data_IF_941149975808
#
_entry.id   IF_941149975808
#
_cell.length_a   1.000
_cell.length_b   1.000
_cell.length_c   1.000
_cell.angle_alpha   90.00
_cell.angle_beta   90.00
_cell.angle_gamma   90.00
#
_symmetry.space_group_name_H-M   'P 1'
#
loop_
_entity.id
_entity.type
_entity.pdbx_description
1 polymer ?
#
# COMPACT_ATOMS: atom_id res chain seq x y z
N UNK A 1 24.85 28.27 -54.63
CA UNK A 1 24.64 28.95 -53.54
C UNK A 1 23.73 27.34 -52.54
N UNK A 2 23.77 26.58 -51.82
CA UNK A 2 23.37 25.33 -51.05
C UNK A 2 23.04 25.70 -49.66
N UNK A 3 21.84 25.58 -49.29
CA UNK A 3 21.35 25.92 -48.21
C UNK A 3 21.54 25.17 -47.02
N UNK A 4 22.63 25.59 -46.27
CA UNK A 4 22.94 24.31 -45.23
C UNK A 4 21.83 24.65 -43.98
N UNK A 5 20.77 24.05 -44.13
CA UNK A 5 19.74 23.83 -42.83
C UNK A 5 19.31 22.49 -42.70
N UNK A 6 19.73 21.70 -43.82
CA UNK A 6 19.47 20.21 -43.38
C UNK A 6 20.51 19.04 -42.69
N UNK A 7 20.87 20.26 -42.12
CA UNK A 7 22.24 18.87 -41.34
C UNK A 7 22.26 19.16 -39.54
N UNK A 8 21.24 19.69 -39.02
CA UNK A 8 21.53 19.99 -37.66
C UNK A 8 20.39 19.03 -37.03
N UNK A 9 19.20 18.87 -37.43
CA UNK A 9 18.57 17.82 -37.35
C UNK A 9 18.90 16.26 -36.98
N UNK A 10 19.11 15.82 -37.90
CA UNK A 10 19.82 14.67 -37.54
C UNK A 10 20.62 14.08 -36.91
N UNK A 11 20.78 14.77 -35.51
CA UNK A 11 21.84 14.19 -34.74
C UNK A 11 20.76 14.17 -32.94
N UNK A 12 19.46 14.40 -32.98
CA UNK A 12 18.43 14.22 -32.32
C UNK A 12 18.22 12.92 -31.98
N UNK A 13 17.90 11.96 -32.92
CA UNK A 13 17.34 10.65 -33.12
C UNK A 13 18.40 9.76 -32.99
N UNK A 14 19.40 9.51 -32.17
CA UNK A 14 20.59 8.47 -31.95
C UNK A 14 20.85 8.22 -30.33
N UNK A 15 19.87 8.21 -29.04
CA UNK A 15 20.24 7.86 -28.13
C UNK A 15 18.62 7.22 -27.46
N UNK A 16 17.92 6.51 -28.38
CA UNK A 16 16.92 5.59 -27.79
C UNK A 16 18.02 4.71 -26.63
N UNK A 17 17.71 4.78 -25.20
CA UNK A 17 18.16 4.00 -24.25
C UNK A 17 17.25 2.80 -24.41
N UNK A 18 17.63 1.54 -24.77
CA UNK A 18 17.23 0.46 -24.79
C UNK A 18 15.62 0.25 -23.79
N UNK A 19 15.03 -0.40 -23.91
CA UNK A 19 14.06 -0.32 -23.46
C UNK A 19 13.93 -1.15 -22.14
N UNK A 20 14.90 -1.46 -21.50
CA UNK A 20 15.67 -2.20 -20.36
C UNK A 20 15.68 -0.72 -19.09
N UNK A 21 15.76 -0.13 -19.66
CA UNK A 21 15.82 1.62 -18.93
C UNK A 21 14.75 2.42 -18.54
N UNK A 22 13.55 1.97 -19.36
CA UNK A 22 12.55 2.39 -19.36
C UNK A 22 11.70 1.41 -17.82
N UNK A 23 12.29 0.50 -17.73
CA UNK A 23 10.88 -0.52 -16.82
C UNK A 23 11.65 -0.61 -15.65
N UNK A 24 13.16 0.14 -15.71
CA UNK A 24 13.51 0.01 -14.18
C UNK A 24 13.42 1.80 -13.52
N UNK A 25 13.52 2.80 -14.69
CA UNK A 25 12.88 4.17 -13.54
C UNK A 25 11.36 3.87 -13.40
N UNK A 26 10.45 3.33 -14.00
CA UNK A 26 9.33 3.09 -13.14
C UNK A 26 8.83 2.08 -12.06
N UNK A 27 10.20 1.18 -11.96
CA UNK A 27 10.20 0.90 -10.44
C UNK A 27 10.79 1.29 -8.97
N UNK A 28 12.16 2.36 -9.86
CA UNK A 28 12.42 3.26 -8.80
C UNK A 28 11.50 4.90 -8.51
N UNK A 29 10.35 4.91 -9.13
CA UNK A 29 9.48 6.18 -8.83
C UNK A 29 8.49 5.70 -8.04
N UNK A 30 8.22 4.02 -7.09
CA UNK A 30 7.88 4.08 -6.20
C UNK A 30 7.90 3.46 -4.64
N UNK A 31 9.68 3.48 -4.77
CA UNK A 31 10.56 3.42 -3.80
C UNK A 31 10.58 4.83 -2.64
N UNK A 32 10.06 5.96 -3.76
CA UNK A 32 10.46 7.81 -3.31
C UNK A 32 9.01 8.23 -2.37
N UNK A 33 8.52 7.38 -2.24
CA UNK A 33 7.32 7.97 -1.09
C UNK A 33 7.73 7.90 0.03
N UNK A 34 8.06 8.75 0.72
CA UNK A 34 8.33 8.92 2.45
C UNK A 34 7.07 8.34 2.90
N UNK A 35 7.14 7.08 3.48
CA UNK A 35 5.75 6.59 4.66
C UNK A 35 6.34 7.66 5.54
N UNK A 36 5.52 8.60 5.57
CA UNK A 36 5.30 9.56 6.15
C UNK A 36 5.38 9.28 7.82
N UNK A 37 5.68 9.24 8.90
CA UNK A 37 6.09 8.58 10.14
C UNK A 37 5.01 9.01 10.92
N UNK A 38 4.04 7.85 11.43
CA UNK A 38 3.16 8.28 12.62
C UNK A 38 3.69 8.79 13.39
N UNK A 39 3.68 10.22 13.64
CA UNK A 39 4.48 10.39 15.09
C UNK A 39 3.49 9.76 16.21
N UNK A 40 4.27 9.52 17.03
CA UNK A 40 3.33 8.93 18.65
C UNK A 40 2.28 9.46 18.77
N UNK A 41 1.52 8.26 18.64
CA UNK A 41 -0.22 7.75 19.35
C UNK A 41 0.22 6.92 20.44
N UNK A 42 -0.02 7.36 21.44
CA UNK A 42 0.13 7.38 23.23
C UNK A 42 -0.74 6.18 23.28
N UNK A 43 0.42 6.02 24.39
CA UNK A 43 -0.22 4.26 24.81
C UNK A 43 -1.38 4.21 25.41
N UNK A 44 -1.90 2.93 24.96
CA UNK A 44 -3.31 2.58 25.89
C UNK A 44 -4.39 3.54 26.20
N UNK A 45 -4.94 4.57 25.57
CA UNK A 45 -6.04 5.42 25.02
C UNK A 45 -7.18 4.46 24.26
N UNK A 46 -8.23 4.30 24.13
CA UNK A 46 -9.66 4.29 23.48
C UNK A 46 -9.97 4.59 22.21
N UNK A 47 -9.19 5.81 22.31
CA UNK A 47 -8.81 6.58 20.78
C UNK A 47 -7.75 5.79 20.26
N UNK A 48 -6.57 5.22 20.61
CA UNK A 48 -5.88 4.81 20.32
C UNK A 48 -5.89 3.11 19.90
N UNK A 49 -7.08 2.31 20.10
CA UNK A 49 -7.18 0.97 19.49
C UNK A 49 -8.31 1.41 18.29
N UNK A 50 -9.04 2.59 18.58
CA UNK A 50 -10.00 2.52 17.39
C UNK A 50 -9.39 3.14 16.31
N UNK A 51 -8.57 4.17 16.11
CA UNK A 51 -7.30 4.42 15.21
C UNK A 51 -6.65 3.28 14.52
N UNK A 52 -5.56 2.20 15.40
CA UNK A 52 -5.24 1.26 14.61
C UNK A 52 -6.15 0.54 13.79
N UNK A 53 -7.64 0.38 14.43
CA UNK A 53 -8.22 -0.76 13.66
C UNK A 53 -8.18 0.24 12.30
N UNK A 54 -8.45 1.24 12.17
CA UNK A 54 -9.48 2.06 10.77
C UNK A 54 -8.10 1.61 10.26
N UNK A 55 -6.58 2.37 10.47
CA UNK A 55 -5.50 2.09 10.38
C UNK A 55 -5.60 0.66 9.25
N UNK A 56 -5.60 -0.53 9.97
CA UNK A 56 -5.65 -1.54 9.29
C UNK A 56 -7.07 -1.81 8.23
N UNK A 57 -8.19 -1.28 8.37
CA UNK A 57 -9.30 -1.30 7.74
C UNK A 57 -8.81 -0.60 6.33
N UNK A 58 -8.17 0.63 6.03
CA UNK A 58 -8.02 1.14 5.51
C UNK A 58 -6.51 0.64 4.58
N UNK A 59 -5.49 0.05 4.90
CA UNK A 59 -4.37 -0.60 4.37
C UNK A 59 -5.49 -2.10 3.16
N UNK A 60 -5.93 -2.66 4.02
CA UNK A 60 -7.00 -3.96 3.48
C UNK A 60 -8.07 -3.77 2.28
N UNK A 61 -8.68 -2.29 1.88
CA UNK A 61 -9.51 -1.15 1.06
C UNK A 61 -7.95 -1.05 -0.46
N UNK A 62 -6.56 -0.65 0.26
CA UNK A 62 -5.91 -0.25 -0.66
C UNK A 62 -5.25 -1.34 -1.30
N UNK A 63 -5.01 -2.78 -0.57
CA UNK A 63 -4.62 -3.68 -0.89
C UNK A 63 -5.60 -4.55 -2.03
N UNK A 64 -6.95 -4.67 -1.37
CA UNK A 64 -7.82 -4.73 -2.53
C UNK A 64 -7.78 -4.33 -3.96
N UNK A 65 -7.58 -3.01 -3.81
CA UNK A 65 -7.87 -2.28 -4.85
C UNK A 65 -6.61 -2.43 -5.77
N UNK A 66 -5.44 -2.61 -5.64
CA UNK A 66 -4.04 -2.90 -5.85
C UNK A 66 -4.09 -4.83 -6.54
N UNK A 67 -4.99 -4.97 -5.82
CA UNK A 67 -5.57 -6.64 -6.14
C UNK A 67 -6.91 -6.92 -7.65
N UNK A 68 -6.78 -5.87 -7.30
CA UNK A 68 -8.18 -5.46 -8.67
C UNK A 68 -7.68 -4.95 -9.84
N UNK A 69 -7.01 -3.77 -9.63
CA UNK A 69 -6.00 -3.85 -10.59
C UNK A 69 -5.08 -4.39 -12.08
N UNK A 70 -4.49 -5.10 -10.66
CA UNK A 70 -3.80 -6.41 -11.58
C UNK A 70 -3.85 -7.40 -11.80
N UNK A 71 -5.91 -7.76 -11.95
CA UNK A 71 -6.34 -8.73 -12.24
C UNK A 71 -7.14 -7.70 -14.03
N UNK A 72 -6.98 -6.92 -13.83
CA UNK A 72 -7.74 -5.79 -15.12
C UNK A 72 -6.19 -6.15 -15.94
N UNK A 73 -5.01 -5.90 -15.15
CA UNK A 73 -3.75 -6.01 -16.21
C UNK A 73 -3.52 -7.71 -16.91
N UNK A 74 -4.00 -8.34 -15.63
CA UNK A 74 -3.72 -9.76 -16.51
C UNK A 74 -4.68 -9.98 -17.32
N UNK A 75 -6.08 -9.44 -17.52
CA UNK A 75 -7.00 -9.53 -18.40
C UNK A 75 -6.72 -9.23 -19.32
N UNK A 76 -5.80 -7.80 -19.33
CA UNK A 76 -5.01 -7.30 -20.86
C UNK A 76 -3.95 -8.38 -21.38
N UNK A 77 -3.26 -9.17 -20.51
CA UNK A 77 -2.48 -10.00 -20.64
C UNK A 77 -2.73 -11.26 -21.76
N UNK A 78 -3.72 -11.22 -20.89
CA UNK A 78 -4.54 -13.00 -21.40
C UNK A 78 -4.83 -12.88 -22.76
N UNK A 79 -5.77 -11.87 -23.08
CA UNK A 79 -6.62 -11.34 -24.11
C UNK A 79 -5.77 -11.20 -25.31
N UNK A 80 -4.33 -10.38 -24.87
CA UNK A 80 -3.80 -9.65 -25.73
C UNK A 80 -2.37 -10.03 -25.66
N UNK A 81 -2.36 -11.41 -25.07
CA UNK A 81 -1.12 -11.86 -25.50
C UNK A 81 -0.37 -12.26 -26.96
N UNK A 82 -0.64 -12.52 -28.08
CA UNK A 82 -0.13 -12.31 -29.27
C UNK A 82 0.87 -10.90 -29.27
N UNK A 83 0.12 -9.59 -28.79
CA UNK A 83 1.29 -8.46 -28.71
C UNK A 83 2.43 -8.38 -27.98
N UNK A 84 2.70 -9.52 -27.11
CA UNK A 84 3.56 -9.25 -25.98
C UNK A 84 4.50 -10.84 -26.28
N UNK A 85 4.28 -11.77 -27.60
CA UNK A 85 5.24 -13.11 -28.26
C UNK A 85 5.19 -13.76 -26.50
N UNK A 86 6.54 -14.20 -26.82
CA UNK A 86 7.42 -15.01 -25.94
C UNK A 86 6.70 -14.74 -24.05
N UNK A 87 6.90 -13.40 -24.30
CA UNK A 87 6.78 -12.56 -23.00
C UNK A 87 5.68 -12.83 -22.66
N UNK A 88 4.68 -12.75 -22.87
CA UNK A 88 3.27 -13.17 -22.39
C UNK A 88 3.09 -13.81 -21.09
N UNK A 89 4.24 -15.20 -21.13
CA UNK A 89 3.35 -16.39 -20.34
C UNK A 89 4.25 -15.26 -18.96
N UNK A 90 5.58 -15.24 -18.89
CA UNK A 90 6.01 -14.49 -17.83
C UNK A 90 5.51 -13.44 -16.93
N UNK A 91 4.87 -11.99 -18.49
CA UNK A 91 3.96 -11.20 -17.48
C UNK A 91 2.78 -11.59 -16.62
N UNK A 92 2.31 -12.58 -17.39
CA UNK A 92 1.07 -13.32 -17.02
C UNK A 92 0.99 -13.99 -15.38
N UNK A 93 2.35 -14.74 -15.52
CA UNK A 93 2.55 -15.36 -14.62
C UNK A 93 3.44 -14.24 -12.91
N UNK A 94 4.25 -13.07 -13.76
CA UNK A 94 4.21 -12.36 -12.54
C UNK A 94 2.84 -11.35 -11.83
N UNK A 95 2.16 -11.35 -12.80
CA UNK A 95 1.06 -10.46 -12.46
C UNK A 95 0.29 -11.33 -11.52
N UNK A 96 -0.07 -12.70 -11.77
CA UNK A 96 -0.64 -13.49 -11.17
C UNK A 96 -0.30 -13.73 -9.36
N UNK A 97 1.38 -13.60 -9.59
CA UNK A 97 1.86 -13.94 -8.40
C UNK A 97 1.53 -12.45 -7.40
N UNK A 98 1.72 -11.50 -8.25
CA UNK A 98 1.21 -10.17 -7.50
C UNK A 98 -0.14 -9.65 -6.81
N UNK A 99 -0.96 -10.44 -7.73
CA UNK A 99 -2.72 -10.73 -7.34
C UNK A 99 -2.83 -11.69 -6.21
N UNK A 100 -2.31 -12.67 -6.32
CA UNK A 100 -1.71 -13.70 -4.87
C UNK A 100 -1.19 -12.89 -3.33
N UNK A 101 -0.30 -12.24 -3.91
CA UNK A 101 0.42 -11.17 -2.97
C UNK A 101 -0.41 -10.29 -2.21
N UNK A 102 -0.93 -9.44 -2.78
CA UNK A 102 -1.96 -8.30 -2.37
C UNK A 102 -3.14 -8.89 -1.71
N UNK A 103 -3.69 -10.33 -2.06
CA UNK A 103 -4.98 -10.53 -1.79
C UNK A 103 -4.51 -11.38 -0.30
N UNK A 104 -3.21 -12.01 -0.35
CA UNK A 104 -2.91 -12.81 1.48
C UNK A 104 -2.39 -11.65 2.25
N UNK A 105 -1.52 -9.84 1.70
CA UNK A 105 -1.34 -9.11 2.48
C UNK A 105 -2.44 -8.33 3.02
N UNK A 106 -3.93 -8.31 1.86
CA UNK A 106 -5.13 -7.86 2.79
C UNK A 106 -5.66 -8.76 3.96
N UNK A 107 -5.96 -10.01 3.94
CA UNK A 107 -5.99 -10.60 5.11
C UNK A 107 -5.29 -10.62 6.18
N UNK A 108 -4.22 -10.58 6.22
CA UNK A 108 -3.08 -9.99 7.04
C UNK A 108 -3.79 -9.10 7.47
N UNK A 109 -4.24 -8.10 7.21
CA UNK A 109 -4.14 -6.76 7.41
C UNK A 109 -5.94 -6.31 8.16
N UNK A 110 -6.84 -7.19 7.18
CA UNK A 110 -8.09 -7.91 8.54
C UNK A 110 -8.17 -8.38 9.67
N UNK A 111 -6.90 -9.10 9.74
CA UNK A 111 -6.68 -10.26 10.80
C UNK A 111 -6.14 -9.08 11.77
N UNK A 112 -4.92 -8.31 11.87
CA UNK A 112 -4.76 -7.51 12.52
C UNK A 112 -5.75 -6.36 12.66
N UNK A 113 -6.65 -5.76 12.07
CA UNK A 113 -7.61 -4.80 12.45
C UNK A 113 -8.65 -5.90 13.36
N UNK A 114 -9.14 -7.16 13.41
CA UNK A 114 -9.77 -7.80 13.82
C UNK A 114 -9.29 -7.68 14.95
N UNK A 115 -7.97 -8.46 15.34
CA UNK A 115 -7.03 -8.77 16.54
C UNK A 115 -6.95 -6.83 17.46
N UNK A 116 -6.86 -5.76 17.23
CA UNK A 116 -7.07 -4.43 17.21
C UNK A 116 -8.37 -4.50 18.27
N UNK A 117 -9.73 -4.37 17.39
CA UNK A 117 -10.75 -4.52 17.52
C UNK A 117 -10.81 -5.05 19.11
N UNK A 118 -10.68 -6.22 18.99
CA UNK A 118 -11.09 -7.20 20.32
C UNK A 118 -10.12 -6.94 21.60
N UNK A 119 -8.83 -7.30 21.09
CA UNK A 119 -7.41 -6.62 22.42
C UNK A 119 -7.93 -5.19 22.95
N UNK A 120 -8.01 -4.66 21.97
CA UNK A 120 -8.14 -3.08 22.52
C UNK A 120 -8.98 -2.57 23.05
N UNK A 121 -10.46 -3.22 23.05
CA UNK A 121 -11.23 -2.54 23.51
C UNK A 121 -11.55 -3.04 25.22
N UNK A 122 -10.99 -4.49 25.00
CA UNK A 122 -11.28 -5.64 26.68
C UNK A 122 -10.17 -5.10 27.53
N UNK A 123 -9.14 -4.40 27.33
CA UNK A 123 -8.18 -3.44 27.93
C UNK A 123 -8.61 -2.38 28.62
N UNK A 124 -9.35 -1.57 27.61
CA UNK A 124 -9.62 -0.08 28.03
C UNK A 124 -10.84 -0.57 29.41
N UNK A 125 -11.88 -1.31 29.22
CA UNK A 125 -12.61 -1.81 30.38
C UNK A 125 -12.20 -2.26 31.59
N UNK A 126 -11.05 -3.14 31.14
CA UNK A 126 -10.66 -3.76 32.54
C UNK A 126 -9.73 -2.00 33.17
N UNK A 127 -8.62 -1.43 32.28
CA UNK A 127 -8.42 0.09 32.91
C UNK A 127 -9.26 0.89 33.94
N UNK A 128 -10.61 1.17 33.29
CA UNK A 128 -12.01 2.11 33.39
C UNK A 128 -12.17 1.38 34.52
N UNK A 129 -11.97 -0.06 35.03
CA UNK A 129 -12.90 -0.68 36.18
C UNK A 129 -11.65 -0.88 37.36
N UNK A 130 -10.14 -0.61 37.75
CA UNK A 130 -9.46 -0.70 38.33
C UNK A 130 -8.57 0.90 38.92
N UNK A 131 -9.02 1.54 38.02
CA UNK A 131 -9.21 3.15 38.49
C UNK A 131 -9.53 3.65 39.91
N UNK A 132 -9.25 3.98 40.98
CA UNK A 132 -10.32 4.27 42.55
C UNK A 132 -11.09 5.29 41.85
N UNK A 133 -12.08 5.52 41.82
CA UNK A 133 -13.01 6.89 41.53
C UNK A 133 -12.71 8.14 42.96
N UNK A 134 -11.74 8.94 42.86
CA UNK A 134 -10.97 9.77 43.30
C UNK A 134 -12.41 10.75 44.12
N UNK A 135 -13.59 10.55 43.27
CA UNK A 135 -14.66 11.38 43.89
C UNK A 135 -15.34 10.75 45.33
N UNK A 136 -14.74 9.55 45.62
CA UNK A 136 -15.43 9.08 47.15
C UNK A 136 -14.51 9.38 48.10
N UNK A 137 -13.16 9.29 48.06
CA UNK A 137 -12.02 9.83 49.20
C UNK A 137 -12.69 11.34 50.08
N UNK A 138 -13.50 11.85 48.99
CA UNK A 138 -13.76 13.56 49.72
C UNK A 138 -15.23 13.91 50.29
N UNK A 139 -15.89 12.84 50.46
CA UNK A 139 -16.92 12.74 51.06
C UNK A 139 -17.03 11.97 52.51
N UNK A 140 -16.00 11.51 52.81
CA UNK A 140 -15.21 10.51 54.01
C UNK A 140 -14.51 11.70 55.20
N UNK A 141 -14.16 12.72 54.95
CA UNK A 141 -13.57 13.64 55.29
C UNK A 141 -14.12 14.89 56.17
N UNK A 142 -15.72 14.80 56.79
CA UNK A 142 -16.26 15.54 56.98
C UNK A 142 -17.15 15.53 58.06
#
# INVERSE_FOLDING_TARGET
>A
MATLVGKAEERLIKKVPSARGILILLVLIVSSIPNTYAEGVDRATPSGCHARAKYYEEMTRNLKAKAEEQEQLLEHYEDKSYLYGKRAQDLQAHTRAMIRKYQRDSMESLNKATDHRYIGCELDKNENFSSPRKDELTSMRR
#
